data_IF_890100956377
#
_entry.id   IF_890100956377
#
_cell.length_a   1.000
_cell.length_b   1.000
_cell.length_c   1.000
_cell.angle_alpha   90.00
_cell.angle_beta   90.00
_cell.angle_gamma   90.00
#
_symmetry.space_group_name_H-M   'P 1'
#
loop_
_entity.id
_entity.type
_entity.pdbx_description
1 polymer ?
#
# COMPACT_ATOMS: atom_id res chain seq x y z
N UNK A 1 6.77 24.44 4.06
CA UNK A 1 7.44 23.16 5.03
C UNK A 1 8.15 22.98 5.87
N UNK A 2 8.47 22.84 6.91
CA UNK A 2 9.81 22.69 7.87
C UNK A 2 10.86 21.72 7.64
N UNK A 3 11.46 22.36 6.51
CA UNK A 3 12.72 21.06 5.88
C UNK A 3 13.47 20.74 7.27
N UNK A 4 13.55 21.31 8.10
CA UNK A 4 14.30 20.65 9.63
C UNK A 4 14.09 19.35 9.87
N UNK A 5 12.19 19.53 9.80
CA UNK A 5 11.71 19.04 11.18
C UNK A 5 11.37 17.58 10.17
N UNK A 6 11.34 17.77 8.94
CA UNK A 6 10.98 16.90 7.78
C UNK A 6 12.73 15.98 7.59
N UNK A 7 13.45 16.82 7.72
CA UNK A 7 14.27 15.98 7.02
C UNK A 7 15.06 14.63 8.94
N UNK A 8 15.01 15.51 9.83
CA UNK A 8 14.66 14.72 11.23
C UNK A 8 13.33 13.43 11.10
N UNK A 9 12.51 13.83 10.88
CA UNK A 9 11.50 12.58 10.58
C UNK A 9 11.90 11.60 9.29
N UNK A 10 12.67 12.15 8.91
CA UNK A 10 13.01 11.17 7.64
C UNK A 10 14.13 10.22 8.25
N UNK A 11 15.06 10.83 8.93
CA UNK A 11 16.34 10.25 9.50
C UNK A 11 15.61 9.52 10.54
N UNK A 12 14.44 9.39 11.62
CA UNK A 12 13.97 8.51 12.18
C UNK A 12 13.53 7.58 11.83
N UNK A 13 12.50 7.99 10.34
CA UNK A 13 11.64 6.79 9.97
C UNK A 13 12.80 6.16 9.23
N UNK A 14 13.97 6.07 8.55
CA UNK A 14 15.36 5.42 8.28
C UNK A 14 15.22 4.35 9.48
N UNK A 15 15.70 5.12 10.71
CA UNK A 15 15.95 4.17 12.06
C UNK A 15 14.93 3.75 12.27
N UNK A 16 13.82 3.80 12.43
CA UNK A 16 12.56 3.11 12.31
C UNK A 16 12.49 1.78 11.79
N UNK A 17 12.87 1.84 10.35
CA UNK A 17 12.84 0.75 9.41
C UNK A 17 14.10 -0.21 9.65
N UNK A 18 14.62 0.05 10.41
CA UNK A 18 16.37 -0.36 10.86
C UNK A 18 16.19 -1.49 11.77
N UNK A 19 15.24 -0.75 12.61
CA UNK A 19 15.48 -1.18 14.06
C UNK A 19 14.04 -1.63 14.27
N UNK A 20 13.06 -2.04 13.59
CA UNK A 20 11.75 -2.88 13.39
C UNK A 20 11.71 -3.96 12.58
N UNK A 21 13.16 -4.37 11.31
CA UNK A 21 13.44 -5.32 11.03
C UNK A 21 13.86 -6.88 11.92
N UNK A 22 13.06 -7.52 12.30
CA UNK A 22 13.74 -8.78 12.99
C UNK A 22 14.93 -9.49 12.23
N UNK A 23 15.86 -10.39 13.20
CA UNK A 23 16.96 -10.62 12.67
C UNK A 23 16.60 -11.63 11.79
N UNK A 24 15.70 -12.33 11.11
CA UNK A 24 15.40 -13.39 9.98
C UNK A 24 14.58 -12.83 8.38
N UNK A 25 14.64 -11.34 8.71
CA UNK A 25 14.78 -10.28 7.66
C UNK A 25 12.94 -9.86 8.29
N UNK A 26 12.46 -10.56 8.17
CA UNK A 26 11.08 -9.59 8.28
C UNK A 26 10.66 -8.39 8.82
N UNK A 27 10.31 -7.24 8.05
CA UNK A 27 9.94 -6.51 8.71
C UNK A 27 8.37 -6.30 9.57
N UNK A 28 8.49 -5.75 10.58
CA UNK A 28 7.03 -5.79 11.67
C UNK A 28 6.08 -5.02 10.71
N UNK A 29 4.08 -4.93 11.11
CA UNK A 29 3.75 -3.96 10.72
C UNK A 29 3.89 -2.56 11.89
N UNK A 30 4.20 -3.61 12.94
CA UNK A 30 4.28 -2.48 14.41
C UNK A 30 5.37 -3.22 14.58
N UNK A 31 5.94 -2.72 16.23
CA UNK A 31 6.81 -2.99 17.00
C UNK A 31 6.58 -4.25 17.70
N UNK A 32 7.73 -5.24 18.04
CA UNK A 32 7.21 -6.32 19.42
C UNK A 32 6.29 -5.58 20.19
N UNK A 33 5.26 -6.01 20.84
CA UNK A 33 4.84 -5.37 21.85
C UNK A 33 3.15 -4.35 21.63
N UNK A 34 3.27 -4.09 20.30
CA UNK A 34 2.12 -3.14 20.01
C UNK A 34 1.27 -3.78 19.36
N UNK A 35 0.18 -3.41 18.48
CA UNK A 35 -0.75 -4.04 18.23
C UNK A 35 -0.75 -4.80 16.95
N UNK A 36 0.52 -4.76 15.84
CA UNK A 36 0.31 -5.65 14.76
C UNK A 36 1.92 -5.60 14.90
N UNK A 37 2.16 -6.90 15.50
CA UNK A 37 4.05 -7.72 16.15
C UNK A 37 3.43 -8.68 14.69
N UNK A 38 3.24 -8.35 13.53
CA UNK A 38 3.52 -9.37 12.11
C UNK A 38 3.83 -8.93 10.87
N UNK A 39 4.39 -9.89 10.14
CA UNK A 39 4.51 -9.49 8.87
C UNK A 39 3.91 -9.69 7.97
N UNK A 40 2.88 -8.10 7.48
CA UNK A 40 1.70 -8.38 6.19
C UNK A 40 2.70 -8.06 5.11
N UNK A 41 2.76 -9.23 4.10
CA UNK A 41 2.98 -8.70 2.84
C UNK A 41 2.86 -7.31 2.39
N UNK A 42 1.98 -6.56 2.74
CA UNK A 42 2.03 -5.51 2.29
C UNK A 42 2.83 -4.44 3.10
N UNK A 43 2.47 -4.43 4.66
CA UNK A 43 3.49 -2.96 5.31
C UNK A 43 5.14 -3.52 4.79
N UNK A 44 5.42 -5.18 4.83
CA UNK A 44 6.57 -5.69 4.45
C UNK A 44 6.63 -4.89 2.92
N UNK A 45 6.38 -5.49 1.79
CA UNK A 45 6.89 -4.79 0.61
C UNK A 45 7.12 -3.44 0.80
N UNK A 46 6.67 -2.44 1.28
CA UNK A 46 6.55 -0.97 1.46
C UNK A 46 7.41 -0.77 1.95
N UNK A 47 7.74 -1.46 3.19
CA UNK A 47 8.95 -0.79 4.51
C UNK A 47 10.50 -1.71 3.57
N UNK A 48 10.14 -2.75 2.28
CA UNK A 48 11.62 -2.71 1.54
C UNK A 48 11.33 -1.75 0.35
N UNK A 49 10.55 -1.12 -0.09
CA UNK A 49 10.94 -0.26 -0.71
C UNK A 49 11.50 1.25 -0.15
N UNK A 50 10.78 1.54 1.09
CA UNK A 50 11.47 2.28 1.75
C UNK A 50 12.95 2.46 2.03
N UNK A 51 13.23 1.25 2.29
CA UNK A 51 14.75 0.94 2.67
C UNK A 51 15.20 0.77 1.27
N UNK A 52 14.67 0.56 0.01
CA UNK A 52 15.54 0.59 -1.51
C UNK A 52 15.51 2.44 -1.11
N UNK A 53 14.63 3.21 -1.33
CA UNK A 53 14.77 4.63 -1.28
C UNK A 53 15.56 5.04 -0.42
N UNK A 54 15.94 4.46 1.19
CA UNK A 54 16.89 4.84 1.89
C UNK A 54 18.40 4.46 1.63
N UNK A 55 18.29 3.66 1.01
CA UNK A 55 19.46 3.31 0.62
C UNK A 55 19.86 2.11 1.62
N UNK A 56 19.21 1.90 2.31
CA UNK A 56 19.40 0.15 2.97
C UNK A 56 19.00 -1.14 2.09
N UNK A 57 20.36 -0.99 1.54
CA UNK A 57 19.88 -2.59 0.76
C UNK A 57 20.29 -4.06 1.10
N UNK A 58 21.32 -3.80 2.10
CA UNK A 58 21.26 -5.04 2.91
C UNK A 58 19.76 -5.45 3.49
N UNK A 59 19.31 -4.47 4.17
CA UNK A 59 17.89 -4.39 4.86
C UNK A 59 16.97 -4.96 3.88
N UNK A 60 16.69 -4.23 2.98
CA UNK A 60 15.59 -4.70 1.71
C UNK A 60 15.88 -5.98 1.02
N UNK A 61 17.31 -6.38 1.28
CA UNK A 61 17.91 -8.05 0.28
C UNK A 61 17.27 -9.01 1.36
N UNK A 62 17.93 -8.59 2.60
CA UNK A 62 16.99 -9.61 3.57
C UNK A 62 15.14 -9.62 3.94
N UNK A 63 14.58 -8.57 3.75
CA UNK A 63 13.46 -8.42 4.03
C UNK A 63 12.82 -9.43 2.53
N UNK A 64 13.54 -8.85 1.27
CA UNK A 64 13.10 -10.06 0.13
C UNK A 64 13.11 -11.63 -0.04
N UNK A 65 14.60 -11.99 0.89
CA UNK A 65 14.80 -13.13 1.27
C UNK A 65 14.23 -14.07 1.89
N UNK A 66 13.70 -13.10 3.38
CA UNK A 66 12.15 -13.59 4.33
C UNK A 66 11.02 -13.99 3.49
N UNK A 67 10.70 -13.05 3.03
CA UNK A 67 9.07 -12.90 2.16
C UNK A 67 9.12 -13.96 0.74
N UNK A 68 10.71 -14.30 0.34
CA UNK A 68 10.52 -15.15 -0.87
C UNK A 68 10.47 -16.45 -0.37
N UNK A 69 11.18 -16.59 0.88
CA UNK A 69 11.14 -17.95 1.63
C UNK A 69 9.77 -18.79 2.24
N UNK A 70 8.81 -17.47 2.37
CA UNK A 70 7.64 -17.40 3.19
C UNK A 70 6.52 -17.84 2.23
N UNK A 71 6.81 -18.30 0.55
CA UNK A 71 5.67 -18.51 -0.35
C UNK A 71 4.93 -19.71 -0.17
N UNK A 72 3.95 -19.74 -0.17
CA UNK A 72 3.30 -21.45 -0.27
C UNK A 72 2.86 -21.69 -1.26
N UNK A 73 2.75 -23.20 -1.28
CA UNK A 73 2.90 -23.76 -2.84
C UNK A 73 2.54 -23.63 -4.26
N UNK A 74 1.51 -23.06 -4.16
CA UNK A 74 0.54 -22.21 -5.51
C UNK A 74 1.15 -21.11 -5.61
N UNK A 75 2.22 -20.84 -5.02
CA UNK A 75 2.97 -19.11 -5.51
C UNK A 75 1.98 -18.10 -4.75
N UNK A 76 1.13 -18.31 -3.54
CA UNK A 76 0.57 -17.26 -2.74
C UNK A 76 1.52 -16.79 -1.74
N UNK A 77 1.41 -15.33 -1.57
CA UNK A 77 1.70 -14.90 -0.34
C UNK A 77 0.48 -14.66 0.92
N UNK A 78 0.49 -14.96 2.19
CA UNK A 78 -0.60 -15.51 3.11
C UNK A 78 -0.86 -13.36 3.34
N UNK A 79 -2.03 -14.06 4.04
CA UNK A 79 -2.14 -12.45 4.89
C UNK A 79 -0.97 -11.87 5.75
N UNK A 80 -0.62 -12.59 6.51
CA UNK A 80 0.18 -11.86 7.24
C UNK A 80 1.12 -13.93 7.80
N UNK A 81 2.44 -13.25 8.17
CA UNK A 81 3.02 -14.13 8.83
C UNK A 81 4.03 -13.58 10.21
N UNK A 82 3.96 -14.94 10.94
CA UNK A 82 5.44 -14.85 12.07
C UNK A 82 6.44 -14.58 11.57
N UNK A 83 7.54 -14.63 12.83
CA UNK A 83 8.94 -14.08 12.35
C UNK A 83 9.88 -15.49 11.71
N UNK A 84 9.47 -16.53 11.28
CA UNK A 84 9.16 -17.83 10.77
C UNK A 84 9.08 -17.99 9.71
N UNK A 85 8.48 -17.15 8.89
CA UNK A 85 7.73 -17.25 7.72
C UNK A 85 6.74 -18.44 7.66
N UNK A 86 5.95 -18.43 9.17
CA UNK A 86 4.56 -19.33 9.09
C UNK A 86 3.58 -18.52 8.80
N UNK A 87 2.72 -18.63 8.03
CA UNK A 87 1.46 -18.43 7.75
C UNK A 87 0.93 -18.03 9.65
N UNK A 88 0.07 -17.05 9.34
CA UNK A 88 -0.16 -16.73 10.72
C UNK A 88 -1.63 -16.11 10.52
N UNK A 89 -1.63 -15.88 9.00
CA UNK A 89 -3.27 -15.47 8.64
C UNK A 89 -5.03 -15.30 9.82
N UNK A 90 -5.37 -14.67 9.71
CA UNK A 90 -6.57 -14.77 10.35
C UNK A 90 -8.21 -14.27 9.01
N UNK A 91 -8.16 -13.76 8.10
CA UNK A 91 -8.38 -13.32 7.15
C UNK A 91 -8.37 -13.66 5.62
N UNK A 92 -9.10 -13.73 4.67
CA UNK A 92 -8.72 -14.41 3.48
C UNK A 92 -7.89 -13.57 2.99
N UNK A 93 -7.45 -14.14 1.46
CA UNK A 93 -5.98 -14.36 1.10
C UNK A 93 -6.31 -12.34 0.27
N UNK A 94 -5.09 -11.70 0.54
CA UNK A 94 -5.20 -10.27 -0.66
C UNK A 94 -3.76 -10.95 -1.13
N UNK A 95 -4.74 -10.62 -2.63
CA UNK A 95 -3.91 -10.80 -3.98
C UNK A 95 -2.73 -10.05 -4.32
N UNK A 96 -3.28 -8.27 -3.91
CA UNK A 96 -2.36 -7.71 -3.69
C UNK A 96 -0.73 -7.64 -3.38
N UNK A 97 -0.94 -8.86 -2.12
CA UNK A 97 0.89 -9.10 -1.42
C UNK A 97 1.29 -9.83 -2.13
N UNK A 98 1.25 -10.57 -2.99
CA UNK A 98 1.22 -11.24 -4.41
C UNK A 98 2.10 -10.50 -5.79
N UNK A 99 1.18 -9.11 -5.94
CA UNK A 99 1.54 -8.03 -6.70
C UNK A 99 2.80 -7.35 -6.43
N UNK A 100 2.38 -6.92 -4.71
CA UNK A 100 3.26 -6.06 -4.44
C UNK A 100 5.06 -6.72 -3.84
N UNK A 101 4.88 -8.30 -3.91
CA UNK A 101 6.12 -8.50 -3.52
C UNK A 101 7.10 -8.38 -4.83
N UNK A 102 6.52 -8.65 -5.93
CA UNK A 102 7.21 -8.68 -7.37
C UNK A 102 7.81 -7.09 -7.42
N UNK A 103 6.58 -6.20 -6.97
CA UNK A 103 6.86 -4.88 -7.83
C UNK A 103 8.05 -4.34 -6.94
N UNK A 104 8.43 -4.89 -5.36
CA UNK A 104 9.65 -4.06 -4.64
C UNK A 104 11.16 -5.10 -5.21
N UNK A 105 10.41 -5.99 -5.13
CA UNK A 105 11.71 -7.07 -6.05
C UNK A 105 11.98 -6.42 -7.43
N UNK A 106 11.52 -6.27 -7.79
CA UNK A 106 11.96 -5.34 -9.35
C UNK A 106 12.29 -3.93 -8.95
N UNK A 107 11.76 -3.04 -8.19
CA UNK A 107 12.41 -2.00 -7.45
C UNK A 107 14.04 -2.06 -6.71
N UNK A 108 14.19 -3.29 -5.92
CA UNK A 108 15.03 -3.70 -5.61
C UNK A 108 16.15 -3.70 -6.72
N UNK A 109 15.62 -4.84 -7.88
CA UNK A 109 16.46 -5.17 -9.19
C UNK A 109 17.43 -3.57 -9.55
N UNK A 110 16.51 -2.81 -10.05
CA UNK A 110 16.48 -1.61 -10.75
C UNK A 110 17.88 -0.60 -9.70
N UNK A 111 17.35 -0.48 -8.51
CA UNK A 111 18.10 0.36 -8.07
C UNK A 111 20.09 -0.23 -7.36
N UNK A 112 19.96 -1.83 -7.49
CA UNK A 112 21.24 -2.43 -7.57
C UNK A 112 21.62 -2.11 -9.56
N UNK A 113 21.07 -1.83 -10.10
CA UNK A 113 21.92 -1.15 -11.43
C UNK A 113 20.81 -2.11 -12.64
N UNK A 114 20.03 -2.78 -12.13
CA UNK A 114 19.35 -3.05 -13.44
C UNK A 114 18.69 -2.41 -14.73
N UNK A 115 18.57 -0.82 -14.24
CA UNK A 115 18.05 -0.19 -15.69
C UNK A 115 19.21 0.54 -16.34
N UNK A 116 20.35 0.83 -16.28
CA UNK A 116 21.41 1.56 -16.72
C UNK A 116 22.72 0.74 -16.19
N UNK A 117 23.13 -0.21 -15.47
CA UNK A 117 24.25 -1.08 -15.03
C UNK A 117 24.18 -2.21 -14.97
N UNK A 118 23.59 -2.84 -15.99
CA UNK A 118 23.66 -4.00 -15.50
C UNK A 118 24.34 -5.38 -14.95
N UNK A 119 25.50 -4.87 -15.36
CA UNK A 119 26.61 -5.61 -14.82
C UNK A 119 26.84 -5.87 -13.45
N UNK A 120 26.23 -4.76 -12.77
CA UNK A 120 25.77 -4.44 -11.24
C UNK A 120 24.13 -4.94 -10.62
N UNK A 121 23.18 -5.00 -11.58
CA UNK A 121 22.18 -5.84 -11.03
C UNK A 121 22.28 -6.94 -10.33
N UNK A 122 21.81 -7.36 -9.10
CA UNK A 122 22.16 -8.84 -8.57
C UNK A 122 21.06 -10.06 -9.30
N UNK A 123 21.70 -9.73 -10.22
CA UNK A 123 20.86 -11.43 -11.02
C UNK A 123 21.17 -12.39 -10.78
N UNK A 124 21.91 -12.65 -9.96
CA UNK A 124 22.09 -13.57 -9.02
C UNK A 124 20.93 -13.83 -7.77
N UNK A 125 20.84 -13.31 -7.25
CA UNK A 125 19.51 -13.16 -6.79
C UNK A 125 18.50 -13.29 -6.61
N UNK A 126 17.74 -12.95 -8.15
CA UNK A 126 16.81 -12.89 -9.16
C UNK A 126 16.88 -14.16 -9.73
N UNK A 127 18.15 -14.64 -10.33
CA UNK A 127 17.94 -16.36 -10.43
C UNK A 127 18.19 -16.88 -9.65
N UNK A 128 18.33 -17.32 -8.08
CA UNK A 128 18.22 -17.40 -7.48
C UNK A 128 16.67 -17.77 -6.34
N UNK A 129 16.08 -16.91 -7.33
CA UNK A 129 14.36 -17.05 -6.57
C UNK A 129 13.37 -16.79 -7.74
N UNK A 130 13.92 -16.70 -9.09
CA UNK A 130 13.11 -17.31 -9.95
C UNK A 130 11.79 -17.99 -10.33
N UNK A 131 12.40 -18.99 -9.75
CA UNK A 131 10.82 -20.09 -9.28
C UNK A 131 10.04 -19.54 -8.66
N UNK A 132 10.00 -18.86 -7.39
CA UNK A 132 9.47 -18.16 -6.42
C UNK A 132 8.50 -16.96 -7.27
N UNK A 133 9.32 -16.63 -7.78
CA UNK A 133 8.70 -15.49 -9.15
C UNK A 133 7.78 -15.67 -10.19
N UNK A 134 8.01 -16.84 -10.54
CA UNK A 134 7.29 -17.60 -11.87
C UNK A 134 6.29 -18.27 -10.77
N UNK A 135 5.87 -18.67 -9.83
CA UNK A 135 5.10 -19.00 -9.20
C UNK A 135 3.71 -17.91 -9.15
N UNK A 136 4.64 -16.94 -8.42
CA UNK A 136 4.01 -15.52 -7.85
C UNK A 136 2.99 -15.46 -9.15
N UNK A 137 3.53 -15.04 -10.00
CA UNK A 137 3.10 -14.58 -11.38
C UNK A 137 1.81 -15.24 -12.23
N UNK A 138 1.87 -16.75 -12.19
CA UNK A 138 1.37 -17.66 -12.71
C UNK A 138 0.22 -17.42 -11.24
N UNK A 139 -0.14 -17.63 -10.02
CA UNK A 139 -1.20 -17.56 -9.08
C UNK A 139 -1.56 -16.39 -9.35
N UNK A 140 -1.30 -15.44 -9.78
CA UNK A 140 -1.63 -13.93 -9.89
C UNK A 140 -2.48 -14.30 -11.15
N UNK A 141 -1.78 -15.15 -12.66
CA UNK A 141 -2.72 -15.02 -13.91
C UNK A 141 -3.63 -15.74 -13.43
N UNK A 142 -4.01 -17.09 -12.81
CA UNK A 142 -4.88 -18.16 -12.17
C UNK A 142 -5.56 -17.60 -11.76
N UNK A 143 -5.78 -16.15 -10.90
CA UNK A 143 -6.79 -15.53 -10.51
C UNK A 143 -7.28 -14.43 -11.33
N UNK A 144 -7.23 -14.05 -12.98
CA UNK A 144 -7.19 -13.45 -14.03
C UNK A 144 -8.57 -13.71 -14.40
N UNK A 145 -9.39 -13.03 -14.60
CA UNK A 145 -11.17 -13.08 -15.22
C UNK A 145 -10.93 -13.38 -16.54
N UNK A 146 -11.09 -13.90 -17.66
CA UNK A 146 -10.75 -13.97 -18.88
C UNK A 146 -11.53 -13.09 -19.68
N UNK A 147 -13.21 -13.07 -19.31
CA UNK A 147 -14.02 -11.99 -19.92
C UNK A 147 -13.66 -10.60 -19.28
N UNK A 148 -13.34 -10.04 -17.90
CA UNK A 148 -13.37 -8.55 -17.75
C UNK A 148 -11.47 -8.34 -17.99
N UNK A 149 -10.76 -9.44 -18.09
CA UNK A 149 -9.45 -9.34 -18.04
C UNK A 149 -8.74 -8.70 -17.07
N UNK A 150 -9.13 -8.94 -16.00
CA UNK A 150 -8.89 -8.20 -14.13
C UNK A 150 -8.58 -9.30 -13.29
N UNK A 151 -7.90 -9.01 -12.21
CA UNK A 151 -7.29 -10.01 -11.23
C UNK A 151 -8.73 -9.71 -10.20
N UNK A 152 -8.94 -11.28 -10.03
CA UNK A 152 -10.27 -11.25 -9.39
C UNK A 152 -9.51 -11.47 -7.70
N UNK A 153 -9.81 -10.42 -6.65
CA UNK A 153 -9.75 -10.48 -5.34
C UNK A 153 -10.79 -10.82 -4.06
N UNK A 154 -10.64 -11.55 -3.40
CA UNK A 154 -11.09 -11.76 -2.31
C UNK A 154 -11.34 -10.60 -1.48
N UNK A 155 -10.13 -9.38 -1.32
CA UNK A 155 -9.70 -8.75 -0.13
C UNK A 155 -8.58 -8.06 -0.68
N UNK A 156 -8.57 -6.48 -0.05
CA UNK A 156 -7.41 -5.89 -0.74
C UNK A 156 -7.00 -5.12 0.55
N UNK A 157 -6.14 -3.70 0.11
CA UNK A 157 -5.68 -2.75 1.22
C UNK A 157 -6.13 -2.54 2.41
N UNK A 158 -7.72 -2.74 2.43
CA UNK A 158 -8.52 -1.99 3.52
C UNK A 158 -8.85 -3.25 4.16
N UNK A 159 -8.48 -4.45 4.00
CA UNK A 159 -8.61 -5.71 4.60
C UNK A 159 -10.38 -6.15 4.39
N UNK A 160 -11.46 -5.14 3.76
CA UNK A 160 -12.69 -4.93 3.84
C UNK A 160 -14.32 -5.42 2.55
N UNK A 161 -13.77 -6.86 2.63
CA UNK A 161 -14.80 -7.62 1.65
C UNK A 161 -15.87 -6.83 0.69
N UNK A 162 -16.64 -6.39 1.70
CA UNK A 162 -17.59 -5.65 1.57
C UNK A 162 -17.68 -4.98 0.17
N UNK A 163 -16.03 -3.72 0.37
CA UNK A 163 -16.09 -3.06 -0.46
C UNK A 163 -14.80 -3.56 -1.60
N UNK A 164 -14.06 -4.74 -1.60
CA UNK A 164 -12.98 -5.06 -1.89
C UNK A 164 -12.93 -6.55 -2.81
N UNK A 165 -14.24 -7.22 -2.78
CA UNK A 165 -14.51 -8.71 -3.02
C UNK A 165 -14.42 -8.28 -4.51
N UNK A 166 -14.03 -8.69 -5.42
CA UNK A 166 -14.38 -8.83 -7.01
C UNK A 166 -12.72 -8.15 -7.90
N UNK A 167 -13.11 -7.29 -8.78
CA UNK A 167 -12.30 -6.42 -9.70
C UNK A 167 -11.38 -4.82 -8.81
N UNK A 168 -10.65 -5.33 -7.69
CA UNK A 168 -10.46 -3.84 -6.98
C UNK A 168 -9.18 -3.31 -7.53
N UNK A 169 -9.23 -2.12 -8.05
CA UNK A 169 -7.97 -1.08 -8.54
C UNK A 169 -6.69 -1.18 -8.08
N UNK A 170 -6.54 -1.42 -6.43
CA UNK A 170 -5.12 -1.59 -5.86
C UNK A 170 -4.62 -2.77 -5.81
N UNK A 171 -5.63 -3.90 -5.99
CA UNK A 171 -5.12 -5.10 -6.30
C UNK A 171 -4.31 -5.13 -7.63
N UNK A 172 -5.17 -4.93 -8.78
CA UNK A 172 -4.91 -5.29 -9.65
C UNK A 172 -4.10 -4.51 -10.71
N UNK A 173 -3.75 -3.07 -9.98
CA UNK A 173 -2.40 -2.07 -10.12
C UNK A 173 -1.35 -2.71 -9.45
N UNK A 174 -1.16 -3.13 -8.37
CA UNK A 174 -0.43 -4.08 -7.90
C UNK A 174 0.24 -5.18 -8.63
N UNK A 175 -0.65 -5.84 -8.35
CA UNK A 175 -0.26 -7.54 -9.77
C UNK A 175 -0.11 -6.52 -11.13
N UNK A 176 -0.45 -6.53 -11.91
CA UNK A 176 -0.24 -5.74 -12.90
C UNK A 176 1.48 -5.42 -12.84
N UNK A 177 1.70 -4.51 -12.05
CA UNK A 177 3.39 -3.77 -11.68
C UNK A 177 3.99 -4.90 -11.19
N UNK A 178 3.49 -5.95 -10.75
CA UNK A 178 4.15 -6.93 -10.02
C UNK A 178 4.55 -7.78 -11.19
N UNK A 179 4.19 -8.07 -12.29
CA UNK A 179 4.56 -8.83 -13.64
C UNK A 179 5.08 -8.25 -14.41
N UNK A 180 4.79 -6.89 -14.49
CA UNK A 180 6.01 -6.31 -15.10
C UNK A 180 7.55 -6.28 -14.77
N UNK A 181 7.37 -6.00 -13.42
CA UNK A 181 8.74 -5.87 -12.69
C UNK A 181 8.98 -7.67 -12.83
N UNK A 182 8.79 -8.66 -13.01
CA UNK A 182 8.79 -10.03 -13.29
C UNK A 182 9.23 -10.55 -14.73
N UNK A 183 8.82 -9.75 -15.56
CA UNK A 183 8.88 -9.45 -16.75
C UNK A 183 10.70 -8.43 -16.90
N UNK A 184 10.85 -8.07 -16.26
CA UNK A 184 12.22 -7.42 -16.64
C UNK A 184 12.69 -7.83 -16.10
N UNK A 185 13.22 -8.49 -14.73
CA UNK A 185 13.22 -9.24 -14.29
C UNK A 185 13.89 -10.38 -14.99
N UNK A 186 12.87 -11.12 -15.19
CA UNK A 186 12.94 -12.62 -16.08
C UNK A 186 13.90 -12.28 -17.46
N UNK A 187 13.63 -11.21 -18.12
CA UNK A 187 14.59 -10.66 -19.42
C UNK A 187 16.42 -10.41 -18.80
N UNK A 188 15.98 -10.06 -18.19
CA UNK A 188 17.49 -9.85 -17.31
C UNK A 188 18.46 -10.41 -17.42
N UNK A 189 17.62 -12.28 -16.93
CA UNK A 189 18.44 -13.47 -16.34
C UNK A 189 18.24 -14.59 -17.79
N UNK A 190 17.59 -13.86 -18.92
CA UNK A 190 17.61 -14.75 -20.48
C UNK A 190 16.18 -15.35 -19.95
N UNK A 191 15.22 -15.34 -19.51
CA UNK A 191 14.23 -16.19 -19.36
C UNK A 191 13.20 -15.84 -20.24
N UNK A 192 12.55 -16.72 -20.77
CA UNK A 192 11.43 -16.55 -21.44
C UNK A 192 10.13 -15.93 -20.88
N UNK A 193 9.95 -14.56 -21.00
CA UNK A 193 8.66 -14.23 -20.43
C UNK A 193 7.16 -13.43 -21.62
N UNK A 194 7.94 -14.27 -22.45
CA UNK A 194 6.40 -13.47 -23.94
C UNK A 194 4.90 -13.38 -23.38
N UNK A 195 4.79 -14.68 -23.27
CA UNK A 195 3.51 -14.44 -22.41
C UNK A 195 3.11 -14.38 -21.31
N UNK A 196 3.78 -13.51 -20.78
CA UNK A 196 3.89 -12.50 -19.45
C UNK A 196 3.73 -11.23 -19.66
N UNK A 197 4.32 -10.53 -20.63
CA UNK A 197 4.28 -9.40 -22.13
C UNK A 197 2.91 -9.39 -22.21
N UNK A 198 2.51 -10.05 -22.86
CA UNK A 198 1.07 -10.19 -23.52
C UNK A 198 0.26 -9.98 -22.42
N UNK A 199 -0.16 -11.04 -21.68
CA UNK A 199 -0.70 -11.08 -20.56
C UNK A 199 -0.85 -9.42 -19.56
N UNK A 200 0.21 -9.22 -19.26
CA UNK A 200 0.52 -7.90 -18.83
C UNK A 200 -0.09 -6.59 -19.32
N UNK A 201 0.26 -6.54 -20.36
CA UNK A 201 -0.72 -5.62 -21.49
C UNK A 201 -2.07 -5.85 -21.41
N UNK A 202 -2.74 -6.94 -21.33
CA UNK A 202 -4.35 -7.02 -21.45
C UNK A 202 -4.98 -6.84 -20.14
N UNK A 203 -3.84 -7.31 -19.38
CA UNK A 203 -4.43 -6.32 -18.00
C UNK A 203 -4.66 -5.21 -17.56
N UNK A 204 -2.64 -4.50 -17.65
CA UNK A 204 -3.07 -2.75 -18.05
C UNK A 204 -4.52 -2.41 -18.74
N UNK A 205 -4.50 -2.88 -19.86
CA UNK A 205 -5.27 -1.84 -20.94
C UNK A 205 -7.07 -1.82 -19.76
N UNK A 206 -7.07 -3.39 -19.31
CA UNK A 206 -8.25 -3.41 -18.49
C UNK A 206 -8.48 -2.56 -17.35
N UNK A 207 -7.65 -2.48 -16.65
CA UNK A 207 -7.45 -1.22 -15.47
C UNK A 207 -7.96 0.28 -16.28
N UNK A 208 -7.18 0.60 -16.78
CA UNK A 208 -7.67 1.56 -17.81
C UNK A 208 -8.93 2.02 -18.25
N UNK A 209 -9.26 1.06 -18.50
CA UNK A 209 -10.35 0.88 -19.18
C UNK A 209 -11.72 0.54 -18.27
N UNK A 210 -11.79 -0.21 -18.27
CA UNK A 210 -12.87 -0.76 -16.94
C UNK A 210 -13.11 -0.38 -15.57
N UNK A 211 -11.71 0.00 -15.31
CA UNK A 211 -12.03 0.32 -13.57
C UNK A 211 -11.80 2.29 -13.82
N UNK A 212 -11.78 2.69 -14.98
CA UNK A 212 -12.16 3.85 -14.84
C UNK A 212 -13.91 4.26 -15.29
N UNK A 213 -14.41 5.47 -14.83
CA UNK A 213 -15.35 5.83 -14.98
C UNK A 213 -15.47 7.14 -15.92
N UNK A 214 -15.53 7.30 -17.50
CA UNK A 214 -15.77 8.44 -18.25
C UNK A 214 -16.91 9.55 -17.54
N UNK A 215 -17.50 9.04 -17.17
CA UNK A 215 -19.14 9.86 -16.45
C UNK A 215 -18.73 10.35 -15.15
N UNK A 216 -17.73 9.89 -14.44
CA UNK A 216 -17.21 10.65 -13.23
C UNK A 216 -15.56 11.26 -13.23
N UNK A 217 -15.35 11.10 -14.43
CA UNK A 217 -13.47 11.52 -14.26
C UNK A 217 -12.38 10.81 -13.71
N UNK A 218 -12.99 9.58 -13.13
CA UNK A 218 -12.06 9.07 -11.95
C UNK A 218 -12.26 7.42 -12.39
N UNK A 219 -11.28 7.22 -11.50
CA UNK A 219 -10.74 5.92 -10.96
C UNK A 219 -11.94 5.82 -10.74
N UNK A 220 -12.09 3.62 -10.04
CA UNK A 220 -13.43 3.83 -9.12
C UNK A 220 -12.31 2.44 -8.09
N UNK A 221 -13.20 2.32 -7.25
CA UNK A 221 -12.32 1.16 -6.45
C UNK A 221 -12.76 0.20 -6.63
N UNK A 222 -13.30 -1.00 -7.03
CA UNK A 222 -13.83 -1.81 -7.20
C UNK A 222 -15.24 -2.35 -8.01
N UNK A 223 -15.24 -3.34 -8.87
CA UNK A 223 -16.22 -3.95 -9.49
C UNK A 223 -16.36 -5.24 -8.89
N UNK A 224 -17.34 -5.37 -8.01
CA UNK A 224 -17.80 -6.13 -7.35
C UNK A 224 -18.59 -7.04 -7.95
N UNK A 225 -18.28 -8.86 -7.24
CA UNK A 225 -19.25 -9.73 -7.78
C UNK A 225 -19.58 -10.31 -6.56
N UNK A 226 -21.03 -10.86 -7.01
CA UNK A 226 -22.15 -11.60 -5.91
C UNK A 226 -21.44 -13.24 -5.33
N UNK A 227 -21.10 -13.84 -6.25
CA UNK A 227 -20.73 -15.23 -6.61
C UNK A 227 -19.19 -15.41 -7.36
N UNK A 228 -18.52 -16.35 -6.21
CA UNK A 228 -17.16 -16.41 -7.06
C UNK A 228 -17.42 -17.44 -8.11
N UNK A 229 -18.64 -18.66 -8.26
CA UNK A 229 -18.50 -19.24 -8.89
C UNK A 229 -19.38 -19.21 -10.35
N UNK A 230 -19.69 -17.82 -10.22
CA UNK A 230 -19.95 -16.90 -11.40
C UNK A 230 -19.10 -17.47 -12.65
N UNK A 231 -19.91 -18.15 -13.60
CA UNK A 231 -19.65 -18.36 -15.09
C UNK A 231 -20.03 -17.69 -16.14
N UNK A 232 -19.38 -16.63 -16.93
CA UNK A 232 -17.75 -16.12 -15.79
C UNK A 232 -17.78 -15.72 -14.77
N UNK A 233 -17.09 -15.48 -14.41
CA UNK A 233 -16.54 -14.77 -13.16
C UNK A 233 -16.75 -12.79 -13.55
N UNK A 234 -17.78 -12.30 -12.94
CA UNK A 234 -17.94 -10.84 -12.76
C UNK A 234 -18.57 -10.39 -14.65
N UNK A 235 -19.65 -11.41 -14.81
CA UNK A 235 -20.70 -11.17 -15.52
C UNK A 235 -21.69 -11.98 -14.53
N UNK A 236 -21.89 -11.49 -13.48
CA UNK A 236 -22.91 -12.03 -12.16
C UNK A 236 -24.11 -10.95 -12.41
N UNK A 237 -25.16 -11.66 -12.71
CA UNK A 237 -26.18 -10.75 -12.79
C UNK A 237 -26.61 -9.67 -11.34
N UNK A 238 -25.80 -9.78 -10.49
CA UNK A 238 -25.29 -8.58 -8.68
C UNK A 238 -23.81 -8.56 -9.41
N UNK A 239 -23.73 -8.02 -10.11
CA UNK A 239 -22.13 -7.33 -10.28
C UNK A 239 -22.67 -6.08 -9.79
N UNK A 240 -21.61 -5.18 -9.27
CA UNK A 240 -22.05 -3.47 -9.12
C UNK A 240 -20.68 -3.02 -9.00
N UNK A 241 -20.61 -1.55 -9.10
CA UNK A 241 -19.61 -0.75 -8.99
C UNK A 241 -19.27 0.02 -7.64
N UNK A 242 -18.11 -0.35 -6.96
CA UNK A 242 -18.18 0.95 -5.59
C UNK A 242 -17.93 2.34 -6.69
N UNK A 243 -18.66 3.07 -6.01
CA UNK A 243 -18.92 4.61 -6.64
C UNK A 243 -18.33 5.53 -6.18
N UNK A 244 -18.48 5.07 -4.82
CA UNK A 244 -17.75 6.34 -3.78
C UNK A 244 -16.33 6.15 -4.00
N UNK A 245 -15.72 7.39 -3.37
CA UNK A 245 -14.26 7.81 -3.58
C UNK A 245 -13.64 6.94 -2.62
N UNK A 246 -12.54 6.59 -3.25
CA UNK A 246 -11.14 5.89 -2.11
C UNK A 246 -9.74 6.47 -2.74
N UNK A 247 -8.65 6.72 -1.59
CA UNK A 247 -7.33 7.10 -1.49
C UNK A 247 -6.81 5.99 -2.55
N UNK A 248 -7.25 5.20 -2.78
CA UNK A 248 -6.67 3.80 -3.51
C UNK A 248 -6.97 4.17 -5.01
N UNK A 249 -8.03 4.90 -5.58
CA UNK A 249 -8.04 5.39 -6.79
C UNK A 249 -6.68 5.71 -7.63
N UNK A 250 -5.71 6.06 -6.55
CA UNK A 250 -4.56 6.65 -7.08
C UNK A 250 -3.33 5.63 -8.00
N UNK A 251 -3.97 4.16 -7.75
CA UNK A 251 -2.82 2.92 -7.86
C UNK A 251 -2.62 3.07 -9.01
N UNK A 252 -3.31 3.17 -10.05
CA UNK A 252 -2.66 3.71 -11.53
C UNK A 252 -1.03 4.30 -11.66
N UNK A 253 -1.26 5.37 -10.91
CA UNK A 253 0.18 5.99 -11.32
C UNK A 253 0.81 6.03 -10.08
N UNK A 254 0.55 5.16 -8.72
CA UNK A 254 1.28 4.63 -7.59
C UNK A 254 2.19 3.48 -7.97
N UNK A 255 1.57 2.86 -9.02
CA UNK A 255 2.31 1.73 -9.39
C UNK A 255 2.83 1.72 -10.69
N UNK A 256 2.89 3.36 -11.35
CA UNK A 256 4.11 2.95 -12.60
C UNK A 256 3.19 2.64 -13.67
N UNK A 257 1.62 2.81 -13.78
CA UNK A 257 1.12 1.92 -14.58
C UNK A 257 0.97 3.04 -15.78
N UNK A 258 0.37 3.96 -15.40
CA UNK A 258 0.30 5.44 -16.21
C UNK A 258 1.18 6.85 -15.58
N UNK A 259 1.47 7.68 -16.31
CA UNK A 259 1.78 8.38 -16.12
C UNK A 259 1.10 9.38 -15.01
N UNK A 260 1.48 10.43 -13.94
CA UNK A 260 0.87 11.53 -13.26
C UNK A 260 0.16 12.88 -14.25
N UNK A 261 1.03 12.98 -15.21
CA UNK A 261 0.61 14.12 -16.36
C UNK A 261 -0.99 13.59 -16.98
N UNK A 262 -1.17 12.13 -17.02
CA UNK A 262 -2.55 11.91 -17.67
C UNK A 262 -3.65 12.16 -17.05
N UNK A 263 -4.03 12.89 -17.75
CA UNK A 263 -5.98 13.24 -17.61
C UNK A 263 -6.63 12.64 -16.53
N UNK A 264 -6.72 10.99 -16.81
CA UNK A 264 -7.43 10.39 -15.56
C UNK A 264 -7.09 10.19 -14.21
N UNK A 265 -6.05 10.78 -14.22
CA UNK A 265 -4.78 10.40 -13.25
C UNK A 265 -5.62 12.10 -12.27
N UNK A 266 -4.77 13.18 -13.09
CA UNK A 266 -5.35 14.05 -12.75
C UNK A 266 -6.75 14.54 -12.17
N UNK A 267 -7.86 14.22 -13.23
CA UNK A 267 -9.14 14.37 -12.19
C UNK A 267 -9.45 13.34 -11.25
N UNK A 268 -8.62 12.05 -11.36
CA UNK A 268 -9.04 11.10 -9.76
C UNK A 268 -8.17 11.83 -8.78
N UNK A 269 -7.13 12.42 -8.90
CA UNK A 269 -6.45 12.95 -7.69
C UNK A 269 -6.94 14.10 -7.23
N UNK A 270 -7.63 14.83 -8.10
CA UNK A 270 -8.72 15.71 -7.75
C UNK A 270 -9.71 15.68 -7.15
N UNK A 271 -10.91 14.56 -7.12
CA UNK A 271 -11.79 14.02 -6.71
C UNK A 271 -11.47 13.39 -5.60
N UNK A 272 -10.22 12.93 -5.18
CA UNK A 272 -9.58 12.17 -3.47
C UNK A 272 -9.33 13.34 -3.03
N UNK A 273 -8.61 14.31 -3.50
CA UNK A 273 -8.36 15.46 -2.38
C UNK A 273 -9.76 16.24 -2.06
N UNK A 274 -10.75 16.64 -2.90
CA UNK A 274 -12.09 17.23 -2.70
C UNK A 274 -12.92 16.45 -1.55
N UNK A 275 -12.69 15.11 -1.67
CA UNK A 275 -14.14 14.28 -1.39
C UNK A 275 -13.08 13.84 -0.45
N UNK A 276 -12.01 13.64 0.01
CA UNK A 276 -11.03 12.84 0.96
C UNK A 276 -10.04 13.78 1.86
N UNK A 277 -9.89 14.80 1.68
CA UNK A 277 -9.35 15.28 2.49
C UNK A 277 -9.95 16.12 3.66
N UNK A 278 -9.08 15.69 5.47
CA UNK A 278 -10.25 16.34 5.89
C UNK A 278 -10.86 18.07 6.55
N UNK A 279 -10.95 18.56 5.94
CA UNK A 279 -11.44 19.68 6.09
C UNK A 279 -10.97 20.44 7.90
N UNK A 280 -10.82 19.64 9.00
CA UNK A 280 -10.98 20.16 10.15
C UNK A 280 -9.33 19.63 10.81
N UNK A 281 -8.95 18.67 10.45
CA UNK A 281 -7.35 18.27 10.91
C UNK A 281 -6.31 18.26 9.87
N UNK A 282 -6.61 18.48 8.42
CA UNK A 282 -6.23 18.06 7.27
C UNK A 282 -5.74 16.67 7.45
N UNK A 283 -4.90 16.48 6.20
CA UNK A 283 -4.44 15.11 5.32
C UNK A 283 -5.18 14.14 4.97
N UNK A 284 -5.25 13.14 4.63
CA UNK A 284 -6.00 11.96 3.69
C UNK A 284 -6.75 11.36 4.28
N UNK A 285 -7.97 10.93 4.57
CA UNK A 285 -9.17 10.19 4.89
C UNK A 285 -8.84 8.72 3.56
N UNK A 286 -9.11 7.30 4.17
CA UNK A 286 -9.05 6.27 3.27
C UNK A 286 -9.99 6.79 2.17
N UNK A 287 -11.56 6.98 2.75
CA UNK A 287 -12.85 6.39 2.51
C UNK A 287 -13.67 7.23 3.18
N UNK A 288 -14.98 7.46 2.33
CA UNK A 288 -16.02 8.29 3.43
C UNK A 288 -15.96 8.04 5.06
N UNK A 289 -16.57 8.07 5.78
CA UNK A 289 -16.71 8.06 6.73
C UNK A 289 -17.80 7.47 6.82
N UNK A 290 -19.05 7.39 6.35
CA UNK A 290 -19.93 6.78 6.29
C UNK A 290 -19.84 4.84 6.34
N UNK A 291 -18.95 4.70 5.29
CA UNK A 291 -18.10 3.05 5.59
C UNK A 291 -18.00 2.78 6.81
N UNK A 292 -17.88 3.28 8.02
CA UNK A 292 -17.98 3.23 9.44
C UNK A 292 -16.62 1.81 9.40
N UNK A 293 -15.50 2.05 8.92
CA UNK A 293 -14.45 0.87 9.59
C UNK A 293 -13.40 1.96 9.77
N UNK A 294 -13.46 2.62 11.06
CA UNK A 294 -12.07 3.16 11.41
C UNK A 294 -12.11 3.12 12.79
N UNK A 295 -10.96 2.50 13.37
CA UNK A 295 -11.08 1.94 14.39
C UNK A 295 -10.89 3.31 14.82
N UNK A 296 -10.71 3.91 16.25
CA UNK A 296 -10.25 4.75 17.24
C UNK A 296 -11.18 6.33 16.65
N UNK A 297 -11.67 6.17 15.83
CA UNK A 297 -12.49 7.45 15.07
C UNK A 297 -12.19 7.63 13.87
N UNK A 298 -12.99 8.66 12.71
CA UNK A 298 -12.49 8.84 11.45
C UNK A 298 -11.47 9.91 11.27
N UNK A 299 -10.59 9.55 10.42
CA UNK A 299 -9.53 10.28 10.34
C UNK A 299 -8.44 10.04 8.98
N UNK A 300 -7.55 11.40 9.34
CA UNK A 300 -6.56 10.86 8.08
C UNK A 300 -5.66 9.80 8.12
N UNK A 301 -4.86 10.01 7.15
CA UNK A 301 -3.93 8.31 7.19
C UNK A 301 -2.44 9.08 6.73
N UNK A 302 -1.24 8.89 7.70
CA UNK A 302 -0.24 9.37 7.24
C UNK A 302 0.35 8.45 5.85
N UNK A 303 -0.01 7.47 5.10
CA UNK A 303 0.36 6.95 3.82
C UNK A 303 0.01 7.51 3.16
N UNK A 304 -1.17 7.81 3.16
CA UNK A 304 -2.12 7.98 1.78
C UNK A 304 -1.94 9.33 1.71
N UNK A 305 -1.19 10.37 2.40
CA UNK A 305 -1.88 11.77 2.49
C UNK A 305 0.60 11.39 1.49
N UNK A 306 1.14 10.88 2.15
CA UNK A 306 2.64 10.52 1.65
C UNK A 306 2.30 10.41 0.07
N UNK A 307 1.63 8.94 -0.48
CA UNK A 307 1.32 8.52 -1.71
C UNK A 307 0.58 9.84 -2.71
N UNK A 308 -0.35 10.47 -2.26
CA UNK A 308 -1.04 11.35 -3.09
C UNK A 308 0.29 12.65 -3.29
N UNK A 309 0.92 12.70 -2.25
CA UNK A 309 2.02 14.40 -2.62
C UNK A 309 2.91 13.64 -3.62
N UNK A 310 2.98 12.44 -3.97
CA UNK A 310 3.93 12.16 -4.99
C UNK A 310 3.67 12.75 -6.31
N UNK A 311 1.92 12.69 -6.47
CA UNK A 311 1.02 12.79 -7.83
C UNK A 311 1.66 14.66 -7.53
N UNK A 312 2.02 15.41 -6.33
CA UNK A 312 1.55 16.74 -6.85
C UNK A 312 3.46 17.28 -7.31
N UNK A 313 4.28 16.58 -6.47
CA UNK A 313 5.69 16.45 -7.03
C UNK A 313 6.11 16.02 -8.23
N UNK A 314 5.32 14.88 -8.98
CA UNK A 314 5.69 14.68 -10.42
C UNK A 314 5.03 15.81 -11.57
N UNK A 315 3.89 16.32 -11.01
CA UNK A 315 3.41 17.42 -11.74
C UNK A 315 4.03 18.51 -11.36
N UNK A 316 5.25 18.80 -11.03
CA UNK A 316 5.37 20.34 -10.56
C UNK A 316 4.58 21.35 -9.49
N UNK A 317 3.85 20.46 -8.67
CA UNK A 317 2.66 21.11 -8.00
C UNK A 317 3.61 21.43 -6.96
N UNK A 318 4.63 22.19 -6.23
CA UNK A 318 5.41 22.27 -4.69
C UNK A 318 4.38 22.53 -3.73
N UNK A 319 3.21 23.91 -4.48
CA UNK A 319 3.00 24.22 -3.06
C UNK A 319 1.98 22.79 -2.58
N UNK A 320 0.99 22.39 -3.54
CA UNK A 320 0.16 21.12 -3.03
C UNK A 320 0.73 19.60 -2.65
N UNK A 321 2.45 19.21 -2.77
CA UNK A 321 3.63 18.51 -2.51
C UNK A 321 3.74 19.01 -1.00
N UNK A 322 4.18 20.14 -0.67
CA UNK A 322 4.33 20.74 0.48
C UNK A 322 3.22 20.78 1.53
N UNK A 323 1.98 21.15 1.30
CA UNK A 323 0.57 20.84 1.94
C UNK A 323 0.69 19.62 2.17
N UNK A 324 0.51 18.77 1.44
CA UNK A 324 0.44 17.11 2.13
C UNK A 324 1.83 16.45 3.07
N UNK A 325 3.07 16.96 2.87
CA UNK A 325 4.15 16.25 3.37
C UNK A 325 4.29 16.98 5.11
N UNK A 326 3.87 18.41 4.61
CA UNK A 326 3.68 19.39 6.37
C UNK A 326 2.44 18.55 6.86
N UNK A 327 2.13 18.65 6.65
CA UNK A 327 1.26 17.65 7.52
C UNK A 327 1.17 16.67 8.16
N UNK A 328 2.08 15.86 7.52
CA UNK A 328 2.73 14.11 7.73
C UNK A 328 3.79 14.74 8.77
N UNK A 329 4.57 15.48 8.48
CA UNK A 329 5.74 15.95 9.81
C UNK A 329 4.96 16.42 11.11
N UNK A 330 3.94 17.55 10.38
CA UNK A 330 3.13 18.38 12.04
C UNK A 330 2.71 17.20 12.89
N UNK A 331 2.18 16.20 12.18
CA UNK A 331 1.06 15.19 12.81
C UNK A 331 2.25 13.96 13.50
N UNK A 332 3.43 14.16 12.96
CA UNK A 332 4.21 13.21 13.67
C UNK A 332 4.62 13.94 15.40
N UNK A 333 4.38 12.31 16.37
CA UNK A 333 4.81 12.49 17.58
C UNK A 333 6.64 12.25 18.00
N UNK A 334 7.14 12.56 18.72
CA UNK A 334 8.92 12.45 18.45
C UNK A 334 9.32 11.85 17.53
N UNK A 335 9.17 12.04 16.51
CA UNK A 335 9.14 11.53 15.09
C UNK A 335 8.65 9.90 14.33
N UNK A 336 7.79 9.67 15.22
CA UNK A 336 7.24 8.75 14.85
C UNK A 336 5.88 9.05 14.30
N UNK A 337 5.32 8.20 13.44
CA UNK A 337 3.96 8.09 12.78
C UNK A 337 2.93 7.19 13.01
N UNK A 338 1.68 7.55 13.39
CA UNK A 338 0.81 6.55 13.52
C UNK A 338 -0.15 6.04 12.40
N UNK A 339 -0.94 4.76 12.79
CA UNK A 339 -1.66 4.29 11.74
C UNK A 339 -2.33 5.51 11.06
N UNK A 340 -3.51 6.40 11.62
CA UNK A 340 -4.21 7.02 11.50
C UNK A 340 -4.55 7.97 13.13
N UNK A 341 -4.87 9.29 12.62
CA UNK A 341 -5.21 10.35 13.21
C UNK A 341 -6.52 10.73 13.71
N UNK A 342 -7.29 10.93 14.53
CA UNK A 342 -8.48 11.53 15.01
C UNK A 342 -9.01 12.62 15.69
N UNK A 343 -9.58 12.92 15.87
CA UNK A 343 -10.17 14.07 17.28
C UNK A 343 -11.12 13.28 18.06
N UNK A 344 -11.16 13.88 19.11
CA UNK A 344 -11.46 13.41 20.66
C UNK A 344 -12.98 12.78 20.57
N UNK A 345 -13.53 13.78 19.84
CA UNK A 345 -15.03 13.64 19.12
C UNK A 345 -15.43 12.79 18.61
N UNK A 346 -15.14 12.23 17.60
CA UNK A 346 -14.66 11.43 16.23
C UNK A 346 -14.61 9.77 16.98
N UNK A 347 -13.41 9.72 18.23
CA UNK A 347 -13.31 8.62 18.83
C UNK A 347 -14.45 8.00 19.53
N UNK A 348 -14.78 9.19 20.45
CA UNK A 348 -15.90 8.85 21.56
C UNK A 348 -17.26 8.36 21.00
N UNK A 349 -17.78 9.24 19.95
CA UNK A 349 -18.51 8.50 18.66
C UNK A 349 -18.31 7.31 18.44
N UNK A 350 -17.42 6.75 17.42
CA UNK A 350 -16.58 5.73 17.40
C UNK A 350 -16.66 4.60 18.64
N UNK A 351 -16.51 5.03 19.86
CA UNK A 351 -16.65 4.11 21.21
C UNK A 351 -17.89 3.98 21.20
N UNK A 352 -18.89 5.06 21.45
CA UNK A 352 -20.23 4.95 21.81
C UNK A 352 -20.96 3.90 20.97
N UNK A 353 -20.60 3.76 19.52
CA UNK A 353 -21.24 2.82 18.94
C UNK A 353 -20.53 1.37 18.89
N UNK A 354 -19.73 1.18 19.41
CA UNK A 354 -19.24 -0.15 19.82
C UNK A 354 -19.42 -0.71 21.02
N UNK A 355 -19.73 0.06 22.17
CA UNK A 355 -20.12 -0.33 23.49
C UNK A 355 -21.82 -0.75 23.73
N UNK A 356 -22.48 0.62 22.26
CA UNK A 356 -23.96 0.25 22.73
C UNK A 356 -24.51 -1.06 21.69
N UNK A 357 -23.09 -1.20 20.37
CA UNK A 357 -23.34 -2.43 19.75
C UNK A 357 -23.05 -4.13 20.39
N UNK A 358 -22.26 -3.82 21.54
CA UNK A 358 -21.18 -4.80 22.47
C UNK A 358 -20.10 -5.63 22.17
N UNK A 359 -19.82 -4.63 20.58
CA UNK A 359 -18.96 -5.74 19.67
C UNK A 359 -17.02 -5.06 20.36
N UNK A 360 -16.93 -4.59 21.69
CA UNK A 360 -15.90 -4.30 21.89
C UNK A 360 -14.94 -5.58 22.19
N UNK A 361 -14.12 -5.70 22.00
CA UNK A 361 -12.79 -7.20 22.67
C UNK A 361 -12.05 -6.38 23.18
N UNK A 362 -11.19 -7.46 23.59
CA UNK A 362 -10.08 -7.28 24.28
C UNK A 362 -8.79 -6.14 23.80
N UNK A 363 -8.78 -6.64 22.74
CA UNK A 363 -7.98 -6.23 22.05
C UNK A 363 -8.67 -4.85 21.29
N UNK A 364 -9.60 -4.48 21.65
CA UNK A 364 -10.02 -3.17 21.35
C UNK A 364 -10.09 -1.96 22.66
N UNK A 365 -9.83 -2.93 23.46
CA UNK A 365 -9.96 -2.09 25.01
C UNK A 365 -8.44 -2.00 25.15
N UNK A 366 -7.31 -2.80 24.85
CA UNK A 366 -6.06 -2.02 24.75
C UNK A 366 -5.78 -1.07 23.99
N UNK A 367 -6.20 -0.84 22.72
CA UNK A 367 -6.61 0.38 21.56
C UNK A 367 -6.96 1.20 22.58
N UNK A 368 -8.08 1.56 23.29
CA UNK A 368 -8.84 2.40 24.01
C UNK A 368 -7.87 3.02 24.93
N UNK A 369 -7.48 2.59 25.85
CA UNK A 369 -6.49 2.83 26.50
C UNK A 369 -5.20 3.34 26.04
N UNK A 370 -4.36 2.71 24.63
CA UNK A 370 -3.23 2.87 24.01
C UNK A 370 -3.51 5.02 23.52
N UNK A 371 -5.02 4.89 23.15
CA UNK A 371 -5.06 6.14 22.44
C UNK A 371 -5.28 7.59 23.88
N UNK A 372 -6.29 6.79 24.63
CA UNK A 372 -6.35 7.84 25.96
C UNK A 372 -4.92 8.42 26.54
N UNK A 373 -4.13 7.18 27.05
CA UNK A 373 -2.95 7.65 27.55
C UNK A 373 -1.40 8.41 26.10
N UNK A 374 -1.88 8.31 24.97
CA UNK A 374 -1.38 9.23 24.20
C UNK A 374 -0.92 10.57 24.65
N UNK A 375 0.03 11.39 24.26
CA UNK A 375 0.60 12.92 24.73
C UNK A 375 -0.33 13.41 24.60
N UNK A 376 -1.09 13.26 22.87
CA UNK A 376 -1.75 13.99 21.65
C UNK A 376 -3.01 14.11 22.12
N UNK A 377 -3.16 13.39 23.03
CA UNK A 377 -4.97 13.36 23.81
C UNK A 377 -5.20 14.68 24.67
N UNK A 378 -4.44 15.60 25.08
CA UNK A 378 -4.62 17.28 25.73
C UNK A 378 -4.35 17.84 24.62
N UNK A 379 -3.40 17.47 23.69
CA UNK A 379 -4.12 18.15 22.43
C UNK A 379 -5.43 18.34 21.65
N UNK A 380 -6.63 17.37 21.98
CA UNK A 380 -7.68 17.17 21.49
C UNK A 380 -7.32 15.88 19.84
N UNK A 381 -6.77 15.35 20.07
CA UNK A 381 -6.39 14.61 18.80
C UNK A 381 -6.42 12.65 19.58
N UNK A 382 -6.70 12.20 18.93
CA UNK A 382 -6.75 10.37 19.05
C UNK A 382 -5.72 10.34 17.96
N UNK A 383 -4.65 9.97 18.97
CA UNK A 383 -3.41 8.88 17.82
C UNK A 383 -3.60 7.56 17.97
N UNK A 384 -3.88 7.19 16.54
CA UNK A 384 -4.57 5.19 16.77
C UNK A 384 -3.33 4.64 16.09
N UNK A 385 -2.98 3.72 16.62
CA UNK A 385 -1.49 2.61 16.70
C UNK A 385 -0.43 3.40 16.52
N UNK A 386 0.60 3.61 17.75
CA UNK A 386 1.66 4.26 16.90
C UNK A 386 2.94 3.63 17.69
N UNK A 387 3.89 3.56 17.28
CA UNK A 387 4.28 3.83 15.50
C UNK A 387 3.64 2.66 14.79
N UNK A 388 3.28 2.91 13.60
CA UNK A 388 3.06 2.07 12.46
C UNK A 388 4.28 2.31 11.47
N UNK A 389 4.88 1.09 10.82
CA UNK A 389 5.80 1.48 9.96
C UNK A 389 5.59 1.76 8.43
N UNK A 390 4.17 1.28 7.74
CA UNK A 390 3.67 1.52 6.86
C UNK A 390 4.31 3.10 6.47
N UNK A 391 3.38 4.01 7.63
CA UNK A 391 3.98 5.53 6.85
C UNK A 391 5.05 5.94 7.21
N UNK A 392 6.20 5.56 8.28
CA UNK A 392 7.95 5.88 7.63
C UNK A 392 8.07 5.82 6.81
N UNK A 393 7.71 4.27 6.18
CA UNK A 393 8.12 3.41 4.71
C UNK A 393 8.05 4.43 3.79
N UNK A 394 6.66 4.67 3.62
CA UNK A 394 6.02 6.01 2.42
C UNK A 394 6.57 7.89 2.98
N UNK A 395 6.58 8.48 4.36
CA UNK A 395 7.40 9.04 4.34
C UNK A 395 8.43 9.10 3.36
N UNK A 396 9.60 8.11 3.69
CA UNK A 396 10.72 8.14 2.98
C UNK A 396 10.71 7.99 1.54
N UNK A 397 10.25 7.22 1.21
CA UNK A 397 9.63 7.67 -0.72
C UNK A 397 9.57 8.67 -1.08
N UNK A 398 8.65 9.44 -0.46
CA UNK A 398 7.63 10.57 -0.94
C UNK A 398 8.24 12.03 -0.39
N UNK A 399 9.07 12.18 0.53
CA UNK A 399 10.10 13.03 1.32
C UNK A 399 11.61 13.21 0.41
N UNK A 400 11.71 12.21 -0.22
CA UNK A 400 13.40 11.80 -1.01
C UNK A 400 12.32 12.42 -2.20
N UNK A 401 11.78 11.79 -2.76
CA UNK A 401 11.10 12.24 -3.97
C UNK A 401 11.22 13.54 -4.05
N UNK A 402 10.10 14.34 -3.49
CA UNK A 402 9.88 15.92 -3.36
C UNK A 402 11.52 16.56 -3.01
N UNK A 403 12.43 16.39 -1.83
CA UNK A 403 13.75 16.40 -1.84
C UNK A 403 14.16 16.75 -2.94
N UNK A 404 14.85 15.59 -3.72
CA UNK A 404 15.40 15.23 -4.76
C UNK A 404 14.64 16.69 -6.16
N UNK A 405 13.55 16.60 -6.28
CA UNK A 405 12.77 17.01 -7.20
C UNK A 405 12.98 18.86 -7.15
N UNK A 406 12.82 19.33 -5.82
CA UNK A 406 12.64 21.02 -5.39
C UNK A 406 14.08 21.68 -4.62
N UNK A 407 14.76 20.63 -3.92
CA UNK A 407 15.77 21.27 -3.36
C UNK A 407 17.08 20.21 -3.41
N UNK A 408 17.53 20.12 -5.33
CA UNK A 408 18.84 19.08 -5.10
C UNK A 408 19.70 19.76 -4.72
N UNK A 409 20.46 18.63 -4.06
CA UNK A 409 21.80 19.06 -3.30
C UNK A 409 23.01 20.18 -4.31
#
# INVERSE_FOLDING_TARGET
>A
MNLIEAERLYESSVRMLKNNQHEKGGFYASPPGTRYPFIYPRDHSVCIYGAVEAGLMNEARKGLEFILNSQKPLGEFSQRYDVDGNDASYKELQIDGNGLVLFVMGKYFKATGGSFYEEMADKAFVAKHWETVRKAVEFILMNKNEEVNLIHTINSIHEYPAYEHGFEIYANCACCAGIYAAIDMGKAIGKDVSAWEEQAGIIRQAILTRLYSPRRRSFVKCIRVKDKNSKPIGYDSFASVVHDVDAVEYAPAYFELISDYDVKIVSTVRRIHRELWDSEIGGLNRYPEYWGRNNGGYGPWGHFTCQLSNHHTETDNQDMAETYLDWVVDMAHEYTLPEHISTIERFELWLEDYTNGKILRDSKVKLIEDIRAHPKWKDGLAYVTIPLTWPHAEFIISYKKYRDRFHPA
#
